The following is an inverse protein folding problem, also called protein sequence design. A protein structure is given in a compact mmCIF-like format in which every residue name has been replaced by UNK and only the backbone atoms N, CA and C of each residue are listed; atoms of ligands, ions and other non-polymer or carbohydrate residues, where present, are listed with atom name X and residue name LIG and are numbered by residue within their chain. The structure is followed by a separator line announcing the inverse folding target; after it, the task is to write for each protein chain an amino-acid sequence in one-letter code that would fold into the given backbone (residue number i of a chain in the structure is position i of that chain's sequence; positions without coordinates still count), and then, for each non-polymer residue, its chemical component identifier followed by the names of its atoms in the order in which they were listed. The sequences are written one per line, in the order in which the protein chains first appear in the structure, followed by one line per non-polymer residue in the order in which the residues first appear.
data_IF_546292504511
#
_entry.id   IF_546292504511
#
_cell.length_a   1.000
_cell.length_b   1.000
_cell.length_c   1.000
_cell.angle_alpha   90.00
_cell.angle_beta   90.00
_cell.angle_gamma   90.00
#
_symmetry.space_group_name_H-M   'P 1'
#
loop_
_entity.id
_entity.type
_entity.pdbx_description
1 polymer ?
#
# COMPACT_ATOMS: atom_id res chain seq x y z
N UNK A 1 11.68 4.92 -1.89
CA UNK A 1 10.10 5.44 -2.54
C UNK A 1 10.50 5.20 -3.80
N UNK A 2 10.76 6.43 -4.79
CA UNK A 2 10.14 5.84 -6.14
C UNK A 2 10.70 4.66 -7.01
N UNK A 3 12.02 4.10 -6.43
CA UNK A 3 12.35 2.64 -7.26
C UNK A 3 11.86 1.89 -6.42
N UNK A 4 11.57 1.60 -4.98
CA UNK A 4 10.82 0.71 -4.53
C UNK A 4 9.71 0.37 -5.41
N UNK A 5 8.53 1.64 -5.30
CA UNK A 5 7.11 1.68 -5.81
C UNK A 5 7.12 1.22 -7.51
N UNK A 6 8.17 1.27 -8.11
CA UNK A 6 8.22 0.62 -9.34
C UNK A 6 8.52 -0.59 -8.93
N UNK A 7 9.11 -1.53 -8.22
CA UNK A 7 9.73 -2.77 -8.03
C UNK A 7 8.75 -3.91 -7.56
N UNK A 8 7.44 -2.71 -6.80
CA UNK A 8 6.31 -3.62 -5.59
C UNK A 8 5.45 -4.63 -6.56
N UNK A 9 5.51 -4.42 -8.13
CA UNK A 9 4.53 -5.47 -8.47
C UNK A 9 5.14 -6.83 -9.36
N UNK A 10 6.45 -6.42 -9.15
CA UNK A 10 7.43 -7.65 -9.74
C UNK A 10 7.89 -8.54 -8.21
N UNK A 11 7.56 -8.04 -7.43
CA UNK A 11 7.96 -8.74 -5.85
C UNK A 11 6.83 -9.51 -5.34
N UNK A 12 5.53 -9.91 -5.54
CA UNK A 12 4.84 -10.68 -4.97
C UNK A 12 5.21 -12.10 -5.61
N UNK A 13 4.72 -13.26 -4.81
CA UNK A 13 5.37 -14.49 -5.29
C UNK A 13 4.35 -15.15 -6.37
N UNK A 14 3.38 -14.23 -6.90
CA UNK A 14 2.63 -14.69 -8.10
C UNK A 14 2.44 -13.24 -9.03
N UNK A 15 3.95 -13.00 -9.03
CA UNK A 15 4.38 -11.34 -10.01
C UNK A 15 3.26 -11.42 -11.18
N UNK A 16 3.48 -12.70 -11.84
CA UNK A 16 2.78 -12.72 -12.93
C UNK A 16 1.13 -13.33 -13.49
N UNK A 17 0.67 -13.86 -12.31
CA UNK A 17 -0.35 -14.09 -12.00
C UNK A 17 -1.33 -12.65 -11.41
N UNK A 18 -0.72 -12.13 -10.77
CA UNK A 18 -1.04 -10.74 -10.13
C UNK A 18 -1.35 -10.03 -11.10
N UNK A 19 -0.68 -9.74 -12.27
CA UNK A 19 -0.07 -8.63 -13.28
C UNK A 19 -1.13 -9.08 -14.54
N UNK A 20 -1.05 -10.04 -14.39
CA UNK A 20 -2.02 -10.85 -15.44
C UNK A 20 -3.91 -10.74 -15.38
N UNK A 21 -4.38 -11.28 -13.85
CA UNK A 21 -5.59 -11.00 -13.52
C UNK A 21 -5.84 -9.35 -13.15
N UNK A 22 -4.86 -8.94 -12.80
CA UNK A 22 -4.95 -7.29 -12.49
C UNK A 22 -5.52 -6.54 -13.75
N UNK A 23 -4.91 -6.57 -15.13
CA UNK A 23 -4.39 -6.35 -16.28
C UNK A 23 -6.05 -6.75 -17.03
N UNK A 24 -6.64 -7.93 -16.80
CA UNK A 24 -7.75 -8.71 -17.52
C UNK A 24 -8.88 -7.44 -16.45
N UNK A 25 -8.93 -7.89 -15.20
CA UNK A 25 -9.55 -7.37 -14.31
C UNK A 25 -9.87 -5.73 -14.39
N UNK A 26 -8.90 -4.82 -15.39
CA UNK A 26 -8.74 -3.47 -15.94
C UNK A 26 -9.35 -3.70 -16.62
N UNK A 27 -9.24 -4.55 -17.54
CA UNK A 27 -9.85 -4.41 -19.66
C UNK A 27 -11.44 -4.85 -19.02
N UNK A 28 -11.73 -5.37 -18.56
CA UNK A 28 -12.87 -6.26 -17.96
C UNK A 28 -14.13 -4.71 -17.34
N UNK A 29 -13.53 -4.12 -16.58
CA UNK A 29 -14.08 -3.04 -16.06
C UNK A 29 -13.99 -1.66 -16.68
N UNK A 30 -13.52 -1.75 -17.77
CA UNK A 30 -13.45 -0.87 -19.16
C UNK A 30 -14.33 -0.83 -19.59
N UNK A 31 -14.37 -2.24 -20.40
CA UNK A 31 -15.45 -2.73 -21.40
C UNK A 31 -16.66 -2.45 -20.74
N UNK A 32 -16.74 -3.35 -19.25
CA UNK A 32 -18.53 -3.47 -19.28
C UNK A 32 -19.34 -1.80 -18.74
N UNK A 33 -18.01 -0.88 -18.54
CA UNK A 33 -18.38 0.47 -18.00
C UNK A 33 -18.87 1.08 -19.48
N UNK A 34 -17.87 1.05 -20.43
CA UNK A 34 -18.41 1.71 -21.86
C UNK A 34 -19.63 1.09 -22.35
N UNK A 35 -19.75 -0.27 -22.39
CA UNK A 35 -21.11 -1.02 -22.54
C UNK A 35 -22.44 -0.97 -22.31
N UNK A 36 -22.15 -0.65 -20.92
CA UNK A 36 -23.09 -0.07 -19.91
C UNK A 36 -24.00 1.66 -19.68
N UNK A 37 -22.89 2.59 -20.55
CA UNK A 37 -23.24 3.94 -21.01
C UNK A 37 -23.86 3.55 -22.11
N UNK A 38 -22.92 2.67 -23.30
CA UNK A 38 -24.17 2.93 -24.61
C UNK A 38 -25.40 2.16 -24.09
N UNK A 39 -25.25 0.97 -23.93
CA UNK A 39 -26.87 0.54 -23.53
C UNK A 39 -27.50 1.75 -22.28
N UNK A 40 -27.42 2.38 -21.32
CA UNK A 40 -27.84 3.49 -20.92
C UNK A 40 -28.67 4.31 -22.34
N UNK A 41 -27.90 4.77 -22.89
CA UNK A 41 -28.26 5.68 -23.87
C UNK A 41 -29.65 5.12 -25.20
N UNK A 42 -29.99 3.91 -24.90
CA UNK A 42 -30.44 2.85 -26.02
C UNK A 42 -31.67 2.27 -24.87
N UNK A 43 -31.37 2.03 -23.80
CA UNK A 43 -32.65 0.73 -22.90
C UNK A 43 -32.96 1.67 -21.54
N UNK A 44 -34.08 1.74 -21.08
CA UNK A 44 -34.10 2.48 -20.03
C UNK A 44 -33.94 1.47 -18.76
N UNK A 45 -33.97 0.16 -19.26
CA UNK A 45 -33.84 -0.72 -18.08
C UNK A 45 -31.96 -1.04 -17.63
N UNK A 46 -30.84 -0.22 -18.32
CA UNK A 46 -29.27 -0.16 -18.29
C UNK A 46 -29.37 0.27 -16.50
N UNK A 47 -29.81 0.54 -15.85
CA UNK A 47 -29.59 1.04 -14.83
C UNK A 47 -29.85 -0.55 -13.81
N UNK A 48 -30.70 -1.83 -14.01
CA UNK A 48 -31.04 -2.73 -13.55
C UNK A 48 -29.24 -3.74 -13.75
N UNK A 49 -28.52 -3.33 -14.68
CA UNK A 49 -27.23 -4.12 -14.55
C UNK A 49 -25.92 -3.09 -14.02
N UNK A 50 -26.15 -2.54 -13.04
CA UNK A 50 -25.13 -1.90 -12.19
C UNK A 50 -24.55 -2.66 -11.31
N UNK A 51 -25.34 -3.74 -10.38
CA UNK A 51 -24.10 -4.81 -9.59
C UNK A 51 -23.32 -5.24 -10.64
N UNK A 52 -23.72 -5.87 -12.16
CA UNK A 52 -22.91 -6.96 -12.51
C UNK A 52 -21.59 -5.78 -13.15
N UNK A 53 -22.09 -4.88 -13.78
CA UNK A 53 -21.24 -3.67 -14.23
C UNK A 53 -20.09 -3.27 -13.04
N UNK A 54 -20.48 -3.20 -11.67
CA UNK A 54 -19.69 -3.15 -11.03
C UNK A 54 -19.19 -4.02 -10.21
N UNK A 55 -19.12 -4.78 -10.46
CA UNK A 55 -18.28 -6.18 -9.47
C UNK A 55 -16.77 -6.63 -9.92
N UNK A 56 -16.19 -6.12 -11.49
CA UNK A 56 -14.98 -6.21 -11.41
C UNK A 56 -14.43 -4.49 -11.11
N UNK A 57 -15.04 -3.91 -10.96
CA UNK A 57 -14.39 -2.30 -10.31
C UNK A 57 -14.42 -2.43 -8.77
N UNK A 58 -15.31 -3.62 -8.08
CA UNK A 58 -15.31 -3.47 -6.73
C UNK A 58 -14.23 -4.33 -6.02
N UNK A 59 -14.15 -5.42 -6.80
CA UNK A 59 -12.81 -6.24 -6.94
C UNK A 59 -11.45 -5.50 -6.47
N UNK A 60 -11.35 -4.88 -8.07
CA UNK A 60 -9.84 -3.58 -7.86
C UNK A 60 -10.20 -2.56 -7.46
N UNK A 61 -11.35 -2.27 -6.18
CA UNK A 61 -10.88 -1.43 -5.56
C UNK A 61 -10.73 -1.89 -4.24
N UNK A 62 -11.04 -3.22 -4.03
CA UNK A 62 -10.96 -3.95 -3.18
C UNK A 62 -9.30 -4.40 -2.40
N UNK A 63 -8.91 -4.51 -3.96
CA UNK A 63 -7.20 -4.79 -4.12
C UNK A 63 -6.51 -3.60 -3.45
N UNK A 64 -6.86 -2.51 -4.25
CA UNK A 64 -6.14 -1.30 -3.99
C UNK A 64 -6.52 -0.71 -2.85
N UNK A 65 -7.32 -1.26 -2.07
CA UNK A 65 -7.26 -1.13 -0.47
C UNK A 65 -5.84 -1.94 0.21
N UNK A 66 -5.81 -3.12 -0.08
CA UNK A 66 -5.13 -4.38 0.55
C UNK A 66 -3.46 -3.19 -0.05
N UNK A 67 -3.40 -3.33 -0.73
CA UNK A 67 -2.22 -2.69 -1.32
C UNK A 67 -2.15 -1.17 -0.72
N UNK A 68 -2.86 -0.63 -0.03
CA UNK A 68 -2.43 0.77 0.76
C UNK A 68 -2.03 0.24 1.93
N UNK A 69 -3.18 -0.95 2.35
CA UNK A 69 -2.69 -1.73 3.60
C UNK A 69 -1.34 -2.32 3.65
N UNK A 70 -0.50 -2.99 2.71
CA UNK A 70 0.50 -3.29 2.58
C UNK A 70 1.62 -2.58 2.28
N UNK A 71 1.28 -0.87 2.21
CA UNK A 71 2.21 0.15 1.82
C UNK A 71 2.46 0.89 3.18
N UNK A 72 1.36 0.63 3.88
CA UNK A 72 1.56 1.40 5.31
C UNK A 72 2.57 0.71 6.16
N UNK A 73 2.31 -0.68 6.44
CA UNK A 73 3.03 -2.00 6.74
C UNK A 73 4.55 -1.62 6.32
N UNK A 74 4.78 -1.66 5.15
CA UNK A 74 5.49 -1.20 4.71
C UNK A 74 6.34 -2.89 4.26
N UNK A 75 5.08 -3.68 3.79
CA UNK A 75 5.85 -5.04 3.37
C UNK A 75 6.06 -4.80 1.88
N UNK A 76 7.27 -5.89 1.66
CA UNK A 76 7.82 -5.91 0.15
C UNK A 76 7.21 -6.82 -0.70
N UNK A 77 6.11 -7.28 -0.70
CA UNK A 77 5.50 -8.15 -1.05
C UNK A 77 3.86 -7.64 -1.02
N UNK A 78 2.82 -7.86 -2.12
CA UNK A 78 1.77 -7.62 -2.36
C UNK A 78 0.94 -8.82 -2.26
N UNK A 79 -0.41 -8.36 -1.37
CA UNK A 79 -1.68 -9.07 -1.40
C UNK A 79 -1.88 -9.71 -2.53
N UNK A 80 -2.08 -11.16 -2.83
CA UNK A 80 -2.48 -11.64 -4.04
C UNK A 80 -4.31 -12.15 -4.51
N UNK A 81 -4.61 -12.20 -5.25
CA UNK A 81 -6.16 -11.63 -5.56
C UNK A 81 -7.04 -13.30 -4.99
N UNK A 82 -6.16 -14.06 -4.09
CA UNK A 82 -7.16 -14.97 -3.60
C UNK A 82 -8.23 -14.89 -2.74
N UNK A 83 -8.86 -13.52 -2.52
CA UNK A 83 -9.83 -13.64 -1.21
C UNK A 83 -10.44 -12.84 -2.36
N UNK A 84 -11.52 -13.11 -3.16
CA UNK A 84 -12.27 -12.31 -3.92
C UNK A 84 -13.35 -11.86 -3.17
N UNK A 85 -14.13 -12.52 -1.66
CA UNK A 85 -15.16 -12.05 -1.18
C UNK A 85 -14.79 -11.12 0.02
N UNK A 86 -13.43 -11.08 0.22
CA UNK A 86 -13.13 -9.79 1.58
C UNK A 86 -12.71 -8.70 0.70
N UNK A 87 -12.51 -8.87 -0.99
CA UNK A 87 -11.92 -7.77 -2.05
C UNK A 87 -13.54 -7.26 -2.15
N UNK A 88 -14.57 -7.25 -2.47
CA UNK A 88 -15.56 -7.30 -3.36
C UNK A 88 -15.88 -6.17 -1.66
N UNK A 89 -16.01 -7.13 -0.65
CA UNK A 89 -16.58 -6.40 0.69
C UNK A 89 -15.80 -5.24 1.34
N UNK A 90 -14.56 -5.07 1.19
CA UNK A 90 -13.52 -3.95 0.92
C UNK A 90 -13.51 -2.91 0.03
N UNK A 91 -13.87 -3.31 -0.98
CA UNK A 91 -14.08 -2.42 -2.52
C UNK A 91 -15.39 -1.86 -2.28
N UNK A 92 -16.44 -2.51 -2.01
CA UNK A 92 -17.86 -1.79 -1.74
C UNK A 92 -17.94 -0.78 -0.38
N UNK A 93 -16.97 -1.05 1.08
CA UNK A 93 -16.70 0.08 1.62
C UNK A 93 -16.19 1.24 1.17
N UNK A 94 -15.42 1.23 0.33
CA UNK A 94 -14.36 2.16 -0.57
C UNK A 94 -15.17 2.77 -1.46
N UNK A 95 -16.28 2.19 -2.06
CA UNK A 95 -17.48 2.89 -2.96
C UNK A 95 -18.48 3.80 -2.41
N UNK A 96 -18.74 3.30 -0.81
CA UNK A 96 -19.41 3.98 0.16
C UNK A 96 -19.09 5.07 0.75
N UNK A 97 -17.80 5.08 0.99
CA UNK A 97 -16.78 6.29 1.43
C UNK A 97 -17.10 7.30 0.37
N UNK A 98 -16.17 6.92 -1.44
CA UNK A 98 -15.92 8.01 -1.68
C UNK A 98 -17.57 8.83 -2.41
N UNK A 99 -18.87 8.09 -2.47
CA UNK A 99 -20.07 8.46 -2.64
C UNK A 99 -20.57 9.33 -2.28
N UNK A 100 -20.31 9.26 -0.24
CA UNK A 100 -20.53 10.20 1.12
C UNK A 100 -19.69 10.96 0.73
N UNK A 101 -18.15 11.23 0.22
CA UNK A 101 -17.35 12.03 -0.08
C UNK A 101 -18.12 13.28 -1.35
N UNK A 102 -19.04 12.83 -1.73
CA UNK A 102 -19.02 12.98 -3.34
C UNK A 102 -20.75 13.76 -3.25
N UNK A 103 -21.47 13.99 -2.64
CA UNK A 103 -22.56 14.57 -2.04
C UNK A 103 -22.87 15.72 -2.28
N UNK A 104 -21.33 16.56 -1.59
CA UNK A 104 -21.73 18.46 -1.64
C UNK A 104 -21.20 18.69 -3.50
N UNK A 105 -20.08 17.54 -3.92
CA UNK A 105 -19.44 18.30 -5.32
C UNK A 105 -21.35 17.97 -5.84
N UNK A 106 -21.89 16.78 -5.72
CA UNK A 106 -23.78 16.49 -6.28
C UNK A 106 -24.36 18.00 -5.83
N UNK A 107 -24.73 18.09 -4.97
CA UNK A 107 -25.71 19.34 -4.72
C UNK A 107 -25.01 20.61 -5.13
N UNK A 108 -23.47 21.00 -5.35
CA UNK A 108 -22.95 22.21 -6.03
C UNK A 108 -23.25 21.81 -7.63
N UNK A 109 -23.24 20.75 -7.97
CA UNK A 109 -23.61 20.43 -9.99
C UNK A 109 -25.01 20.52 -9.77
N UNK A 110 -26.21 19.67 -9.21
CA UNK A 110 -27.50 20.29 -9.24
C UNK A 110 -27.90 21.85 -8.88
N UNK A 111 -26.90 22.96 -8.20
CA UNK A 111 -27.46 24.02 -8.41
C UNK A 111 -27.24 24.80 -9.80
N UNK A 112 -25.87 24.13 -10.41
CA UNK A 112 -25.40 24.73 -11.49
C UNK A 112 -25.98 24.71 -12.66
N UNK A 113 -26.77 22.97 -12.57
CA UNK A 113 -27.76 22.66 -13.79
C UNK A 113 -28.71 23.48 -13.28
N UNK A 114 -29.31 23.62 -12.28
CA UNK A 114 -30.55 24.36 -11.76
C UNK A 114 -30.29 25.74 -12.56
N UNK A 115 -29.40 26.31 -12.03
CA UNK A 115 -28.85 27.65 -12.55
C UNK A 115 -29.48 27.71 -14.65
N UNK A 116 -28.53 27.03 -14.55
CA UNK A 116 -28.62 27.05 -16.62
C UNK A 116 -30.00 26.62 -17.11
N UNK A 117 -30.83 25.81 -16.41
CA UNK A 117 -32.25 25.60 -16.71
C UNK A 117 -33.49 26.73 -16.61
N UNK A 118 -33.04 27.87 -15.46
CA UNK A 118 -33.66 28.88 -15.48
C UNK A 118 -33.53 29.90 -16.65
N UNK A 119 -32.10 29.80 -17.61
CA UNK A 119 -31.75 30.95 -18.77
C UNK A 119 -32.55 30.42 -19.68
N UNK A 120 -32.35 28.77 -20.22
CA UNK A 120 -32.51 28.32 -21.46
C UNK A 120 -34.00 28.55 -22.07
N UNK A 121 -35.15 28.98 -21.03
CA UNK A 121 -36.22 29.21 -21.69
C UNK A 121 -36.39 30.97 -21.83
N UNK A 122 -35.83 32.08 -22.86
CA UNK A 122 -35.57 33.20 -23.01
C UNK A 122 -37.08 33.91 -22.93
N UNK A 123 -38.27 33.10 -22.42
CA UNK A 123 -39.43 33.87 -23.07
C UNK A 123 -39.84 35.23 -21.46
N UNK A 124 -39.68 34.88 -20.23
CA UNK A 124 -40.46 35.38 -19.50
C UNK A 124 -39.66 35.78 -18.84
N UNK A 125 -38.50 35.58 -18.28
CA UNK A 125 -37.34 35.25 -17.18
C UNK A 125 -36.50 37.71 -17.04
N UNK A 126 -37.02 37.72 -16.02
CA UNK A 126 -36.24 39.09 -15.72
C UNK A 126 -35.08 39.70 -15.69
N UNK A 127 -34.87 40.90 -15.79
CA UNK A 127 -33.21 41.05 -15.58
C UNK A 127 -32.42 40.71 -14.38
N UNK A 128 -33.11 40.24 -13.63
CA UNK A 128 -32.82 40.37 -11.95
C UNK A 128 -32.74 38.98 -11.93
N UNK A 129 -33.30 37.84 -12.60
CA UNK A 129 -33.84 36.70 -12.47
C UNK A 129 -31.89 36.14 -13.30
N UNK A 130 -32.09 36.76 -14.23
CA UNK A 130 -30.85 36.21 -15.20
C UNK A 130 -29.63 36.64 -14.62
N UNK A 131 -29.26 37.88 -14.28
CA UNK A 131 -28.27 38.30 -13.55
C UNK A 131 -27.96 37.19 -12.12
N UNK A 132 -28.79 36.66 -11.03
CA UNK A 132 -28.98 35.90 -10.39
C UNK A 132 -28.71 34.84 -10.52
N UNK A 133 -29.42 33.81 -11.64
CA UNK A 133 -28.96 32.73 -12.28
C UNK A 133 -27.28 32.58 -12.66
N UNK A 134 -27.28 33.72 -13.57
CA UNK A 134 -25.47 33.88 -13.46
C UNK A 134 -24.68 33.76 -12.51
N UNK A 135 -24.54 34.66 -11.80
CA UNK A 135 -24.32 34.52 -10.15
C UNK A 135 -24.08 33.33 -9.51
N UNK A 136 -25.20 32.73 -9.65
CA UNK A 136 -25.41 31.18 -9.06
C UNK A 136 -24.28 30.02 -9.78
N UNK A 137 -24.64 29.98 -11.15
CA UNK A 137 -23.78 29.09 -11.81
C UNK A 137 -22.37 29.66 -12.07
N UNK A 138 -21.94 30.91 -11.54
CA UNK A 138 -20.18 31.51 -11.12
C UNK A 138 -19.97 30.61 -10.14
N UNK A 139 -20.96 30.82 -8.90
CA UNK A 139 -20.76 30.36 -7.88
C UNK A 139 -20.41 28.49 -7.14
N UNK A 140 -21.42 28.62 -8.14
CA UNK A 140 -21.37 26.83 -8.28
C UNK A 140 -20.71 25.80 -9.18
N UNK A 141 -20.13 26.70 -10.43
CA UNK A 141 -19.05 26.23 -10.93
C UNK A 141 -17.71 26.17 -10.93
N UNK A 142 -17.48 27.08 -10.21
CA UNK A 142 -16.19 27.93 -9.62
C UNK A 142 -15.72 26.70 -7.60
N UNK A 143 -16.90 26.81 -7.05
CA UNK A 143 -17.09 26.04 -5.85
C UNK A 143 -16.69 24.52 -6.49
N UNK A 144 -17.73 23.94 -7.56
CA UNK A 144 -17.51 22.66 -7.74
C UNK A 144 -15.81 22.17 -8.28
N UNK A 145 -15.28 23.18 -8.78
CA UNK A 145 -13.88 23.46 -9.11
C UNK A 145 -12.90 23.77 -7.76
N UNK A 146 -13.36 24.27 -7.04
CA UNK A 146 -12.52 24.04 -6.20
C UNK A 146 -12.85 22.74 -5.68
N UNK A 147 -14.10 22.88 -5.27
CA UNK A 147 -14.38 21.16 -4.05
C UNK A 147 -13.64 19.61 -5.18
N UNK A 148 -14.37 19.62 -6.42
CA UNK A 148 -13.39 18.57 -7.12
C UNK A 148 -11.39 18.37 -6.86
N UNK A 149 -11.45 19.34 -6.44
CA UNK A 149 -9.75 19.99 -6.25
C UNK A 149 -9.75 18.72 -4.59
N UNK A 150 -10.13 19.91 -3.77
CA UNK A 150 -10.03 19.24 -2.48
C UNK A 150 -10.67 17.96 -2.43
N UNK A 151 -11.52 17.23 -2.72
CA UNK A 151 -11.92 15.58 -3.21
C UNK A 151 -10.86 14.83 -3.77
N UNK A 152 -10.29 15.71 -4.90
CA UNK A 152 -9.25 14.81 -5.10
C UNK A 152 -7.66 14.64 -4.33
N UNK A 153 -7.81 15.32 -3.28
CA UNK A 153 -6.49 15.54 -2.31
C UNK A 153 -7.25 14.71 -1.10
N UNK A 154 -8.24 14.84 -0.96
CA UNK A 154 -9.05 14.24 0.70
C UNK A 154 -9.44 12.91 0.48
N UNK A 155 -9.40 11.99 -0.61
CA UNK A 155 -10.54 11.03 -0.93
C UNK A 155 -9.09 9.88 -0.92
N UNK A 156 -7.77 10.08 -1.43
CA UNK A 156 -7.09 8.98 -1.16
C UNK A 156 -7.02 9.03 0.41
N UNK A 157 -6.51 10.20 0.96
CA UNK A 157 -6.86 10.08 2.64
C UNK A 157 -7.16 9.31 3.86
N UNK A 158 -8.74 9.57 3.03
CA UNK A 158 -9.58 9.39 3.71
C UNK A 158 -9.80 7.52 3.23
N UNK A 159 -9.52 6.72 2.60
CA UNK A 159 -9.07 5.68 1.88
C UNK A 159 -7.56 4.98 2.51
N UNK A 160 -7.02 5.88 2.57
CA UNK A 160 -5.59 5.30 4.03
C UNK A 160 -6.31 5.13 5.13
N UNK A 161 -7.10 5.93 5.80
CA UNK A 161 -7.57 5.72 7.05
C UNK A 161 -8.73 4.89 7.52
N UNK A 162 -9.58 4.26 5.88
CA UNK A 162 -10.13 3.14 5.80
C UNK A 162 -9.11 1.62 6.23
N UNK A 163 -8.21 2.06 5.64
CA UNK A 163 -7.57 0.36 5.01
C UNK A 163 -6.63 0.61 6.71
N UNK A 164 -6.39 1.42 7.32
CA UNK A 164 -5.58 1.29 8.76
C UNK A 164 -6.33 1.12 9.66
N UNK A 165 -7.91 1.18 9.61
CA UNK A 165 -8.58 1.02 10.48
C UNK A 165 -9.85 0.06 10.73
N UNK A 166 -9.99 -0.32 9.46
CA UNK A 166 -11.07 -1.28 8.66
C UNK A 166 -12.55 -0.18 8.45
N UNK A 167 -12.64 0.72 9.07
CA UNK A 167 -13.84 1.27 10.13
C UNK A 167 -14.12 2.11 8.59
N UNK A 168 -15.76 2.42 8.65
CA UNK A 168 -16.33 3.65 7.97
C UNK A 168 -16.18 4.50 9.04
N UNK A 169 -16.63 4.40 9.81
CA UNK A 169 -16.82 5.48 11.20
C UNK A 169 -15.54 7.08 10.92
N UNK A 170 -14.27 5.97 10.80
CA UNK A 170 -12.67 6.51 11.31
C UNK A 170 -12.88 7.17 9.57
N UNK A 171 -13.18 6.75 8.61
CA UNK A 171 -12.78 7.09 7.71
C UNK A 171 -14.12 8.69 7.06
N UNK A 172 -14.78 8.61 7.64
CA UNK A 172 -15.98 9.78 7.63
C UNK A 172 -15.31 10.76 8.70
N UNK A 173 -14.84 10.71 9.54
CA UNK A 173 -14.27 11.52 10.59
C UNK A 173 -12.99 13.35 9.76
N UNK A 174 -14.18 13.65 9.20
CA UNK A 174 -13.15 14.84 8.78
C UNK A 174 -11.76 15.57 8.72
N UNK A 175 -12.82 16.05 10.38
CA UNK A 175 -11.46 16.45 10.98
C UNK A 175 -10.01 16.02 11.13
N UNK A 176 -10.24 14.38 11.38
CA UNK A 176 -9.00 13.44 11.10
C UNK A 176 -8.30 13.13 10.02
N UNK A 177 -9.24 13.09 9.17
CA UNK A 177 -8.66 12.75 7.20
C UNK A 177 -8.06 14.05 7.08
N UNK A 178 -8.52 15.31 7.47
CA UNK A 178 -7.99 16.39 7.17
C UNK A 178 -6.09 16.62 8.00
N UNK A 179 -6.34 16.34 9.21
CA UNK A 179 -5.18 16.27 9.66
C UNK A 179 -4.04 15.44 9.06
N UNK A 180 -4.30 14.41 8.42
CA UNK A 180 -3.51 13.41 8.13
C UNK A 180 -3.12 14.09 6.80
N UNK A 181 -4.33 14.35 6.19
CA UNK A 181 -4.01 15.18 4.68
C UNK A 181 -2.79 16.54 4.70
N UNK A 182 -2.61 16.75 5.61
CA UNK A 182 -1.89 18.37 6.04
C UNK A 182 -0.59 17.66 6.87
N UNK A 183 -0.50 16.74 6.66
CA UNK A 183 1.03 16.15 7.10
C UNK A 183 2.45 15.85 5.95
N UNK A 184 2.98 16.99 5.54
CA UNK A 184 3.78 16.49 4.52
C UNK A 184 4.35 15.18 4.14
N UNK A 185 4.35 14.45 5.10
CA UNK A 185 4.68 12.99 4.43
C UNK A 185 3.49 12.39 3.61
N UNK A 186 2.16 12.49 4.04
CA UNK A 186 1.10 12.41 3.06
C UNK A 186 1.30 12.93 1.83
N UNK A 187 1.61 14.21 1.83
CA UNK A 187 1.86 15.08 0.88
C UNK A 187 2.70 14.73 -0.15
N UNK A 188 3.80 14.45 0.17
CA UNK A 188 4.94 13.68 -0.96
C UNK A 188 4.29 12.00 -1.10
N UNK A 189 4.06 11.32 -0.51
CA UNK A 189 3.28 9.77 -1.27
C UNK A 189 2.19 10.39 -2.13
N UNK A 190 1.35 11.23 -1.93
CA UNK A 190 0.57 11.55 -2.55
C UNK A 190 0.75 12.42 -3.82
N UNK A 191 2.02 13.35 -4.14
CA UNK A 191 2.32 13.79 -5.39
C UNK A 191 3.57 12.94 -6.08
N UNK A 192 3.78 11.66 -5.90
CA UNK A 192 4.58 10.48 -6.41
C UNK A 192 3.39 9.96 -6.78
N UNK A 193 2.51 9.62 -6.11
CA UNK A 193 1.11 8.80 -6.98
C UNK A 193 0.66 9.25 -7.75
N UNK A 194 -0.21 10.55 -7.81
CA UNK A 194 -0.30 11.34 -8.94
C UNK A 194 0.56 11.84 -9.87
N UNK A 195 1.87 11.95 -9.85
CA UNK A 195 3.12 11.66 -10.82
C UNK A 195 2.71 10.63 -11.70
N UNK A 196 2.69 9.49 -10.99
CA UNK A 196 2.59 8.53 -11.66
C UNK A 196 1.77 8.22 -12.24
N UNK A 197 0.04 8.74 -12.27
CA UNK A 197 -1.18 8.85 -12.38
C UNK A 197 -0.97 9.96 -14.02
N UNK A 198 -0.54 10.69 -13.48
CA UNK A 198 -0.53 11.81 -14.40
C UNK A 198 0.52 11.32 -15.40
N UNK A 199 1.87 11.02 -15.76
CA UNK A 199 2.79 10.64 -16.24
C UNK A 199 2.54 9.70 -16.90
N UNK A 200 2.07 8.48 -16.38
CA UNK A 200 2.11 6.71 -16.94
C UNK A 200 1.77 6.75 -18.10
N UNK A 201 -0.13 7.51 -18.26
CA UNK A 201 -0.69 7.35 -19.77
C UNK A 201 0.25 8.54 -20.87
N UNK A 202 1.46 9.21 -20.53
CA UNK A 202 2.14 10.02 -21.73
C UNK A 202 3.18 9.24 -22.24
N UNK A 203 3.60 7.95 -21.44
CA UNK A 203 4.76 7.07 -22.61
C UNK A 203 3.93 6.54 -23.41
N UNK A 204 2.17 6.36 -23.77
CA UNK A 204 1.92 6.12 -24.82
C UNK A 204 1.82 6.36 -25.92
N UNK A 205 1.91 7.88 -25.80
CA UNK A 205 1.42 8.90 -26.64
C UNK A 205 2.42 8.91 -27.96
N UNK A 206 4.25 8.56 -27.91
CA UNK A 206 5.17 8.20 -29.38
C UNK A 206 4.29 7.23 -29.94
N UNK A 207 3.78 6.12 -28.96
CA UNK A 207 3.30 5.51 -30.09
C UNK A 207 2.14 5.30 -30.58
N UNK A 208 1.31 6.03 -29.95
CA UNK A 208 -0.02 6.38 -30.34
C UNK A 208 0.42 7.84 -32.10
N UNK A 209 1.31 8.41 -31.89
CA UNK A 209 1.75 9.35 -32.81
C UNK A 209 2.35 8.38 -34.35
N UNK A 210 3.16 6.94 -33.71
CA UNK A 210 3.61 6.16 -35.19
C UNK A 210 2.57 6.01 -35.92
N UNK A 211 1.86 5.48 -34.70
CA UNK A 211 0.17 4.73 -35.09
C UNK A 211 -0.34 5.49 -36.24
N UNK A 212 -0.41 6.86 -35.73
CA UNK A 212 -0.99 7.83 -36.78
C UNK A 212 -0.63 7.59 -37.69
N UNK A 213 1.11 8.05 -37.55
CA UNK A 213 1.98 8.17 -39.13
C UNK A 213 1.79 6.82 -40.33
N UNK A 214 1.63 5.44 -39.44
CA UNK A 214 1.31 4.13 -40.30
C UNK A 214 0.66 4.45 -40.72
N UNK A 215 -1.02 4.68 -40.09
CA UNK A 215 -1.75 5.24 -40.77
C UNK A 215 -2.03 5.71 -41.98
N UNK A 216 -1.50 6.95 -42.20
CA UNK A 216 -1.19 7.19 -43.82
C UNK A 216 -0.91 6.65 -44.50
N UNK A 217 -0.03 5.72 -44.60
CA UNK A 217 0.27 4.74 -45.02
C UNK A 217 -0.37 3.15 -45.71
N UNK A 218 -1.00 3.10 -44.37
CA UNK A 218 -1.62 1.66 -44.38
C UNK A 218 -2.36 1.06 -42.80
N UNK A 219 -3.78 1.46 -42.59
CA UNK A 219 -4.73 1.21 -42.22
C UNK A 219 -5.09 0.09 -41.52
N UNK A 220 -4.76 -0.82 -41.97
CA UNK A 220 -5.00 -2.53 -41.34
C UNK A 220 -3.11 -2.71 -40.24
N UNK A 221 -2.31 -1.78 -40.50
CA UNK A 221 -0.93 -2.07 -39.75
C UNK A 221 -1.17 -0.99 -38.77
N UNK A 222 -1.58 0.43 -38.87
CA UNK A 222 -1.96 1.01 -37.70
C UNK A 222 -2.95 0.60 -36.66
N UNK A 223 -4.25 0.10 -37.03
CA UNK A 223 -5.29 -0.92 -36.81
C UNK A 223 -4.67 -1.90 -35.49
N UNK A 224 -3.03 -2.65 -35.77
CA UNK A 224 -2.46 -3.83 -34.85
C UNK A 224 -1.76 -3.21 -34.01
N UNK A 225 -1.15 -1.99 -34.22
CA UNK A 225 -0.12 -0.87 -33.51
C UNK A 225 -1.41 -0.26 -32.55
N UNK A 226 -2.23 0.29 -33.07
CA UNK A 226 -3.41 1.11 -31.57
C UNK A 226 -3.50 -0.34 -31.11
N UNK A 227 -4.07 -1.59 -31.52
CA UNK A 227 -4.54 -2.49 -30.36
C UNK A 227 -3.57 -3.11 -29.52
N UNK A 228 -2.06 -2.93 -29.59
CA UNK A 228 -0.53 -3.48 -29.22
C UNK A 228 -0.50 -2.70 -28.07
N UNK A 229 -0.99 -0.91 -28.19
CA UNK A 229 -0.90 0.39 -27.58
C UNK A 229 -2.04 0.42 -26.50
N UNK A 230 -3.06 -0.29 -26.90
CA UNK A 230 -4.20 -0.47 -25.95
C UNK A 230 -4.14 -1.95 -24.61
N UNK A 231 -3.56 -2.68 -25.56
CA UNK A 231 -3.21 -3.62 -24.36
C UNK A 231 -1.97 -3.35 -23.22
N UNK A 232 -1.16 -3.05 -24.44
CA UNK A 232 0.03 -2.24 -23.09
C UNK A 232 -0.67 -0.92 -22.00
N UNK A 233 -1.67 -0.15 -22.77
CA UNK A 233 -2.08 1.07 -21.65
C UNK A 233 -2.98 0.24 -20.61
N UNK A 234 -3.59 -1.01 -21.10
CA UNK A 234 -4.15 -1.32 -19.79
C UNK A 234 -3.20 -2.20 -18.53
N UNK A 235 -2.41 -2.94 -19.01
CA UNK A 235 -1.39 -3.49 -18.11
C UNK A 235 -0.57 -2.04 -17.76
N UNK A 236 -0.56 -0.98 -18.28
CA UNK A 236 0.63 -0.62 -17.52
C UNK A 236 -0.45 0.81 -16.26
N UNK A 237 -2.05 1.09 -16.82
CA UNK A 237 -2.52 1.44 -15.99
C UNK A 237 -2.99 0.90 -14.95
N UNK A 238 -2.83 -0.45 -14.91
CA UNK A 238 -3.26 -1.32 -13.75
C UNK A 238 -1.89 -1.10 -12.58
N UNK A 239 0.10 -1.64 -13.50
CA UNK A 239 0.99 -1.18 -12.84
C UNK A 239 1.21 0.19 -11.54
N UNK A 240 0.29 1.24 -12.74
CA UNK A 240 0.21 2.24 -12.33
C UNK A 240 -0.40 2.83 -11.10
N UNK A 241 -1.32 2.17 -11.04
CA UNK A 241 -2.26 2.26 -10.01
C UNK A 241 -1.26 1.52 -8.99
N UNK A 242 -1.27 0.40 -9.15
CA UNK A 242 -0.52 -0.38 -8.05
C UNK A 242 0.39 0.44 -6.89
N UNK A 243 1.89 0.99 -7.71
CA UNK A 243 2.60 1.24 -7.38
C UNK A 243 2.15 2.75 -6.71
N UNK A 244 0.97 3.55 -7.11
CA UNK A 244 0.65 4.77 -6.46
C UNK A 244 -0.51 4.31 -5.43
N UNK A 245 -0.97 3.52 -5.41
CA UNK A 245 -1.84 2.86 -4.20
C UNK A 245 -0.88 2.83 -3.11
N UNK A 246 0.36 1.64 -3.19
CA UNK A 246 1.44 1.40 -2.23
C UNK A 246 1.67 3.43 -2.20
N UNK A 247 2.57 3.90 -2.93
CA UNK A 247 2.96 4.79 -2.66
C UNK A 247 2.34 6.40 -1.69
N UNK A 248 0.97 6.24 -1.65
CA UNK A 248 0.10 6.93 -0.73
C UNK A 248 0.27 6.19 0.56
N UNK A 249 -0.07 4.36 0.74
CA UNK A 249 -0.13 3.99 2.06
C UNK A 249 1.44 4.08 2.78
N UNK A 250 2.64 4.30 2.13
CA UNK A 250 3.64 4.48 3.15
C UNK A 250 4.10 5.89 3.21
N UNK A 251 3.00 7.19 2.36
CA UNK A 251 3.65 8.25 2.44
C UNK A 251 2.77 8.77 3.93
N UNK A 252 1.81 7.98 4.31
CA UNK A 252 0.62 8.07 5.24
C UNK A 252 1.51 7.35 6.39
N UNK A 253 1.58 6.20 6.57
CA UNK A 253 2.21 5.59 7.52
C UNK A 253 2.95 6.45 8.62
N UNK A 254 4.21 7.28 8.52
CA UNK A 254 4.19 7.77 9.71
C UNK A 254 2.99 9.24 10.42
N UNK A 255 2.44 9.59 9.49
CA UNK A 255 0.80 10.71 9.91
C UNK A 255 -0.09 9.91 10.49
N UNK A 256 -0.40 8.42 9.98
CA UNK A 256 -1.09 7.70 10.30
C UNK A 256 -0.36 7.11 12.38
N UNK A 257 0.58 7.04 12.31
CA UNK A 257 1.37 6.59 14.00
C UNK A 257 1.03 7.38 14.84
N UNK A 258 0.65 8.92 14.44
CA UNK A 258 0.43 10.11 14.89
C UNK A 258 -0.72 10.05 15.65
N UNK A 259 -1.52 9.76 14.49
CA UNK A 259 -2.89 10.25 15.09
C UNK A 259 -4.09 8.80 15.40
N UNK A 260 -3.41 7.50 15.31
CA UNK A 260 -3.61 6.04 15.51
C UNK A 260 -2.64 5.72 16.92
N UNK A 261 -1.93 6.27 17.19
CA UNK A 261 -0.91 5.79 18.03
C UNK A 261 -1.12 4.08 18.08
N UNK A 262 -0.38 3.16 18.07
CA UNK A 262 -0.86 1.69 18.36
C UNK A 262 -0.95 1.46 19.78
N UNK A 263 -2.15 0.73 20.28
CA UNK A 263 -2.24 0.76 21.68
C UNK A 263 -1.60 -0.05 22.22
N UNK A 264 -0.46 0.01 22.24
CA UNK A 264 1.02 -0.70 22.66
C UNK A 264 0.93 -0.85 24.38
N UNK A 265 0.09 -0.58 24.92
CA UNK A 265 -0.11 -0.91 26.50
C UNK A 265 -1.45 -0.74 26.59
N UNK A 266 -2.46 -1.78 27.30
CA UNK A 266 -3.41 -1.68 27.46
C UNK A 266 -3.77 -0.63 28.77
N UNK A 267 -4.19 0.88 28.65
CA UNK A 267 -4.12 0.84 30.06
C UNK A 267 -5.78 1.02 30.56
N UNK A 268 -5.84 0.61 31.71
CA UNK A 268 -6.80 -0.35 32.38
C UNK A 268 -8.23 0.78 32.78
N UNK A 269 -7.90 2.28 32.49
CA UNK A 269 -8.74 3.20 32.75
C UNK A 269 -9.54 3.91 31.84
N UNK A 270 -9.55 3.63 30.42
CA UNK A 270 -9.95 4.46 29.43
C UNK A 270 -10.59 3.40 27.84
N UNK A 271 -12.17 2.98 28.68
CA UNK A 271 -12.71 2.30 28.17
C UNK A 271 -13.72 3.13 27.45
N UNK A 272 -13.46 4.10 27.09
CA UNK A 272 -14.76 5.10 26.03
C UNK A 272 -14.20 5.49 24.43
N UNK A 273 -12.85 5.00 23.94
CA UNK A 273 -12.85 5.21 22.76
C UNK A 273 -13.02 3.99 22.25
N UNK A 274 -13.91 3.15 21.85
CA UNK A 274 -14.45 2.20 20.68
C UNK A 274 -14.23 1.96 19.50
N UNK A 275 -12.46 2.23 19.21
CA UNK A 275 -12.09 2.00 18.05
C UNK A 275 -10.90 0.84 18.27
N UNK A 276 -11.65 -0.25 18.79
CA UNK A 276 -10.80 -1.52 17.74
C UNK A 276 -10.44 -1.62 16.84
N UNK A 277 -8.86 -1.61 16.41
CA UNK A 277 -8.14 -1.96 15.25
C UNK A 277 -7.75 -3.51 15.22
N UNK A 278 -9.03 -3.99 14.29
CA UNK A 278 -8.92 -5.40 14.11
C UNK A 278 -7.59 -5.57 13.53
N UNK A 279 -6.34 -5.79 14.01
CA UNK A 279 -4.85 -6.05 13.66
C UNK A 279 -5.44 -7.58 13.18
N UNK A 280 -5.95 -7.43 12.33
CA UNK A 280 -5.90 -9.08 11.60
C UNK A 280 -4.63 -9.90 12.04
N UNK A 281 -4.45 -10.64 12.79
CA UNK A 281 -3.63 -11.35 13.45
C UNK A 281 -3.31 -12.35 12.76
N UNK A 282 -2.33 -12.12 11.09
CA UNK A 282 -1.65 -13.31 11.30
C UNK A 282 -1.86 -14.59 12.00
N UNK A 283 -2.24 -15.81 11.61
CA UNK A 283 -1.77 -16.81 12.60
C UNK A 283 -0.51 -16.68 12.62
N UNK A 284 0.14 -16.44 13.98
CA UNK A 284 1.40 -16.97 13.97
C UNK A 284 1.87 -18.60 13.87
N UNK A 285 2.53 -18.58 12.90
CA UNK A 285 2.83 -19.92 12.39
C UNK A 285 4.18 -20.69 13.32
N UNK A 286 3.71 -20.70 14.34
CA UNK A 286 4.26 -21.26 15.09
C UNK A 286 4.43 -22.53 14.59
N UNK A 287 5.62 -23.63 14.68
CA UNK A 287 6.21 -24.64 13.70
C UNK A 287 5.65 -25.91 14.47
N UNK A 288 4.02 -25.58 15.02
CA UNK A 288 3.34 -26.93 15.41
C UNK A 288 2.55 -27.16 14.48
N UNK A 289 2.84 -28.20 13.87
CA UNK A 289 1.59 -28.55 12.70
C UNK A 289 0.36 -29.01 13.83
N UNK A 290 -0.79 -28.39 13.04
CA UNK A 290 -1.85 -29.09 13.85
C UNK A 290 -2.24 -30.27 13.11
N UNK A 291 -1.51 -30.97 13.60
CA UNK A 291 -2.27 -32.55 13.04
C UNK A 291 -3.30 -32.67 13.54
N UNK A 292 -4.17 -32.92 12.54
CA UNK A 292 -6.02 -33.43 13.06
C UNK A 292 -6.29 -34.28 13.54
N UNK A 293 -7.11 -34.49 14.90
CA UNK A 293 -7.35 -35.52 15.12
C UNK A 293 -7.32 -36.49 14.86
N UNK A 294 -6.40 -37.53 15.26
CA UNK A 294 -5.87 -39.12 14.44
C UNK A 294 -7.45 -39.56 14.29
N UNK A 295 -9.03 -39.70 15.05
CA UNK A 295 -9.98 -40.25 14.66
C UNK A 295 -10.76 -39.46 13.86
N UNK A 296 -10.50 -38.57 13.41
CA UNK A 296 -10.91 -38.22 11.87
C UNK A 296 -10.05 -38.52 10.52
N UNK A 297 -9.01 -38.88 10.60
CA UNK A 297 -8.38 -39.19 9.78
C UNK A 297 -8.30 -40.93 9.03
N UNK A 298 -9.64 -41.04 8.78
CA UNK A 298 -10.44 -42.24 7.80
C UNK A 298 -9.33 -42.12 6.46
N UNK A 299 -8.70 -42.83 6.32
CA UNK A 299 -8.10 -43.53 4.57
C UNK A 299 -6.50 -43.54 4.66
N UNK A 300 -5.91 -43.86 5.94
CA UNK A 300 -4.13 -43.61 5.84
C UNK A 300 -3.80 -45.04 6.63
N UNK A 301 -3.73 -45.82 5.61
CA UNK A 301 -3.11 -47.40 6.06
C UNK A 301 -1.60 -46.78 6.12
N UNK A 302 -0.83 -46.86 7.65
CA UNK A 302 0.33 -46.67 7.64
C UNK A 302 0.87 -48.31 8.30
N UNK A 303 1.68 -48.75 7.88
CA UNK A 303 2.15 -50.72 7.89
C UNK A 303 3.11 -50.22 8.78
N UNK A 304 3.17 -50.69 9.89
CA UNK A 304 3.72 -50.51 11.52
C UNK A 304 4.32 -51.98 11.87
N UNK A 305 5.12 -52.64 11.24
CA UNK A 305 6.21 -53.42 11.29
C UNK A 305 7.17 -53.25 12.15
N UNK A 306 7.18 -53.28 13.17
CA UNK A 306 7.80 -53.45 14.34
C UNK A 306 7.70 -54.31 15.56
N UNK A 307 8.62 -55.37 16.15
CA UNK A 307 8.56 -56.12 16.93
C UNK A 307 9.97 -55.78 18.16
N UNK A 308 9.75 -55.82 19.07
CA UNK A 308 10.16 -55.68 20.01
C UNK A 308 11.48 -56.68 20.86
N UNK A 309 12.40 -56.13 20.90
CA UNK A 309 13.17 -56.28 22.64
C UNK A 309 13.55 -57.49 23.45
N UNK A 310 14.81 -57.63 23.55
CA UNK A 310 15.50 -58.31 24.54
C UNK A 310 16.97 -57.88 24.14
N UNK A 311 18.17 -58.27 25.19
CA UNK A 311 17.93 -58.01 26.66
C UNK A 311 19.00 -57.60 27.51
N UNK A 312 19.84 -57.68 28.26
CA UNK A 312 20.72 -56.78 29.53
C UNK A 312 21.85 -58.20 28.82
N UNK A 313 22.86 -57.37 28.90
CA UNK A 313 23.83 -58.11 29.93
C UNK A 313 25.53 -57.01 30.10
N UNK A 314 25.71 -57.33 31.00
CA UNK A 314 26.59 -56.50 31.48
C UNK A 314 28.49 -57.46 31.95
N UNK A 315 29.49 -56.93 31.53
CA UNK A 315 30.50 -57.35 31.56
C UNK A 315 31.99 -57.21 31.22
N UNK A 316 33.16 -56.73 31.64
CA UNK A 316 34.08 -56.11 31.48
C UNK A 316 35.34 -56.86 32.35
N UNK A 317 37.02 -56.90 32.34
CA UNK A 317 37.13 -56.62 31.09
C UNK A 317 38.91 -57.84 30.77
N UNK A 318 39.79 -57.53 30.39
CA UNK A 318 41.39 -58.10 30.18
C UNK A 318 41.33 -59.30 29.51
N UNK A 319 42.71 -59.86 29.39
CA UNK A 319 43.70 -58.96 28.70
C UNK A 319 44.80 -59.50 27.47
N UNK A 320 45.71 -58.61 27.23
CA UNK A 320 47.25 -58.90 26.73
C UNK A 320 47.83 -59.87 25.44
N UNK A 321 49.11 -60.10 24.54
CA UNK A 321 50.34 -59.17 24.75
C UNK A 321 50.74 -59.17 23.00
N UNK A 322 51.98 -58.17 23.08
CA UNK A 322 52.78 -58.34 22.44
C UNK A 322 52.66 -58.36 21.00
N UNK A 323 54.29 -58.37 20.11
CA UNK A 323 55.18 -57.49 20.11
C UNK A 323 55.71 -57.18 18.66
N UNK A 324 56.24 -56.07 18.27
CA UNK A 324 57.91 -55.57 18.19
C UNK A 324 57.88 -55.68 16.63
N UNK A 325 59.05 -54.95 16.77
CA UNK A 325 60.30 -54.66 15.07
C UNK A 325 59.56 -54.10 13.90
N UNK A 326 60.25 -53.13 12.82
CA UNK A 326 61.29 -52.68 12.85
C UNK A 326 61.47 -51.63 11.92
N UNK A 327 62.71 -50.99 12.19
CA UNK A 327 63.69 -50.14 11.38
C UNK A 327 63.20 -49.82 9.72
N UNK A 328 63.16 -48.75 9.30
CA UNK A 328 64.55 -48.45 8.42
C UNK A 328 64.68 -46.88 7.84
N UNK A 329 65.81 -46.16 7.75
CA UNK A 329 65.51 -44.79 7.52
C UNK A 329 65.58 -44.65 5.79
N UNK A 330 65.07 -43.27 4.92
CA UNK A 330 66.40 -42.54 4.04
C UNK A 330 65.94 -41.51 4.35
N UNK A 331 67.35 -40.59 3.75
CA UNK A 331 67.98 -39.08 4.16
C UNK A 331 67.91 -38.62 3.28
N UNK A 332 68.34 -37.20 3.33
CA UNK A 332 68.72 -35.85 2.50
C UNK A 332 67.84 -34.72 1.91
N UNK A 333 68.02 -33.61 2.14
CA UNK A 333 68.97 -33.22 2.63
C UNK A 333 68.73 -31.33 2.10
N UNK A 334 69.28 -30.44 2.33
CA UNK A 334 70.52 -29.05 2.35
C UNK A 334 69.38 -28.55 1.52
N UNK A 335 69.27 -27.23 1.74
CA UNK A 335 70.40 -25.80 1.74
C UNK A 335 69.45 -24.56 2.26
N UNK A 336 69.73 -23.63 2.84
CA UNK A 336 70.48 -22.78 3.12
C UNK A 336 70.28 -21.22 2.53
N UNK A 337 70.55 -20.14 3.37
CA UNK A 337 70.44 -18.62 2.71
C UNK A 337 69.02 -18.27 3.30
N UNK A 338 68.60 -17.14 3.91
CA UNK A 338 69.58 -16.21 4.22
C UNK A 338 69.31 -14.72 4.49
N UNK A 339 68.91 -13.52 5.43
CA UNK A 339 68.18 -12.43 5.39
C UNK A 339 68.25 -12.17 6.54
N UNK A 340 68.61 -10.78 6.99
CA UNK A 340 68.74 -10.09 8.30
C UNK A 340 68.74 -8.44 8.10
N UNK A 341 68.30 -7.36 9.21
CA UNK A 341 68.57 -6.22 9.27
C UNK A 341 67.77 -5.05 9.04
N UNK A 342 67.79 -4.33 9.49
CA UNK A 342 66.91 -2.85 9.33
C UNK A 342 65.53 -2.11 9.58
N UNK A 343 64.86 -1.85 10.75
CA UNK A 343 65.99 -0.89 11.79
C UNK A 343 65.22 0.48 11.42
N UNK A 344 65.05 1.79 12.20
CA UNK A 344 65.02 2.92 12.79
C UNK A 344 63.50 3.71 12.31
N UNK A 345 62.72 3.62 13.38
CA UNK A 345 62.21 5.47 13.93
C UNK A 345 61.56 6.65 13.33
N UNK A 346 61.33 7.04 14.31
CA UNK A 346 61.12 8.44 13.90
C UNK A 346 59.33 8.41 14.40
N UNK A 347 58.77 9.61 15.15
CA UNK A 347 58.85 10.07 16.20
C UNK A 347 58.63 11.74 15.51
N UNK A 348 57.76 12.84 15.57
CA UNK A 348 57.49 13.31 17.09
C UNK A 348 56.06 14.03 16.75
N UNK A 349 55.43 14.74 18.08
CA UNK A 349 55.14 16.02 18.33
C UNK A 349 54.27 16.59 17.53
N UNK A 350 53.31 17.75 17.66
CA UNK A 350 52.90 18.34 19.17
C UNK A 350 51.43 19.10 18.19
N UNK A 351 50.65 20.25 18.86
CA UNK A 351 50.65 20.25 20.19
C UNK A 351 48.97 20.08 21.02
N UNK A 352 48.84 20.46 22.72
CA UNK A 352 47.34 21.00 22.93
C UNK A 352 46.99 21.95 23.09
N UNK A 353 46.06 22.19 23.16
CA UNK A 353 45.38 23.38 24.10
C UNK A 353 44.07 23.09 25.18
N UNK A 354 44.19 23.60 26.39
CA UNK A 354 43.54 23.17 27.36
C UNK A 354 42.41 24.79 28.21
N UNK A 355 41.58 24.12 29.01
CA UNK A 355 40.70 24.86 29.80
C UNK A 355 39.54 24.11 30.01
N UNK A 356 39.34 23.91 31.05
CA UNK A 356 38.24 23.88 32.23
C UNK A 356 38.46 25.07 33.45
N UNK A 357 37.18 25.46 32.86
CA UNK A 357 36.73 26.03 35.12
C UNK A 357 35.86 26.80 34.65
N UNK A 358 35.12 26.47 36.49
CA UNK A 358 34.27 27.62 36.82
C UNK A 358 32.90 27.98 36.31
N UNK A 359 31.66 27.39 36.72
CA UNK A 359 30.95 27.68 37.40
C UNK A 359 30.55 29.42 37.58
N UNK A 360 29.05 29.40 37.46
CA UNK A 360 28.28 30.15 38.22
C UNK A 360 26.53 30.43 38.59
N UNK A 361 26.35 30.62 39.71
CA UNK A 361 24.45 30.84 39.50
C UNK A 361 23.91 31.00 38.59
N UNK A 362 22.63 30.82 38.33
CA UNK A 362 21.78 31.58 38.61
C UNK A 362 20.17 30.76 38.80
N UNK A 363 19.38 31.17 39.82
CA UNK A 363 17.90 30.79 40.00
C UNK A 363 16.82 30.34 38.76
N UNK A 364 15.97 29.33 39.31
CA UNK A 364 15.44 29.09 40.09
C UNK A 364 13.93 29.84 40.18
N UNK A 365 13.09 28.56 39.31
CA UNK A 365 11.70 29.57 39.01
C UNK A 365 10.85 27.65 39.21
N UNK A 366 9.85 28.32 41.02
CA UNK A 366 9.08 27.00 41.42
C UNK A 366 7.92 27.35 41.15
N UNK A 367 6.71 26.57 40.57
CA UNK A 367 5.21 27.23 40.43
C UNK A 367 4.51 26.09 41.60
N UNK A 368 4.70 26.65 42.65
CA UNK A 368 3.67 26.28 43.89
C UNK A 368 2.43 26.16 43.55
N UNK A 369 2.14 24.55 44.10
CA UNK A 369 0.35 24.62 43.90
C UNK A 369 0.36 25.08 45.59
N UNK A 370 -0.96 26.08 45.61
CA UNK A 370 -1.58 26.78 46.47
C UNK A 370 -3.23 27.10 46.51
N UNK A 371 -4.22 27.12 46.10
CA UNK A 371 -4.92 26.48 47.40
C UNK A 371 -5.93 27.29 47.45
N UNK A 372 -7.07 27.28 47.07
CA UNK A 372 -8.20 28.07 47.69
C UNK A 372 -9.69 27.11 47.60
N UNK A 373 -9.81 26.92 48.66
CA UNK A 373 -10.49 26.40 49.16
C UNK A 373 -11.55 27.11 50.18
N UNK A 374 -12.87 27.32 50.90
CA UNK A 374 -13.38 27.91 51.36
C UNK A 374 -14.02 29.41 51.24
N UNK A 375 -15.16 29.68 50.78
CA UNK A 375 -16.40 29.97 51.77
C UNK A 375 -17.94 29.69 51.11
#
# INVERSE_FOLDING_TARGET
MLSESLRVPYRADDAFGTILVGSVLTLLSGVLLAVWVVLLAVWPLGPALIPVVALPSLVMRGYLISVVEDGIENEPTVSSFVEWGSLVRAGSKSVLVSVLYLLPGVVLCGLAVGGVATVVPPSEVGETAQALAGLLILISGFGLLIYGLVYLYVRPAARVVFAATGSLRAALGVRRVFRLAASGEFLTGWLIASGLLALGPTLLLPLLVVAALVGLLSPPVAAVIVLVTFILAVGLAFVVRVSAAWSTGRGAAVGLDRLYPAASEPDPATDDTGVVLERRAMPELDGGSAEVDPLVQTGRTVDVSRPERSASETTAPEPTPNEASETVDHDAGTVDHGGDTGEQDGETAESADRRELDDEDDSGFVWGVDGNDSQ
#
